data_IF_050688968915
#
_entry.id   IF_050688968915
#
_cell.length_a   1.000
_cell.length_b   1.000
_cell.length_c   1.000
_cell.angle_alpha   90.00
_cell.angle_beta   90.00
_cell.angle_gamma   90.00
#
_symmetry.space_group_name_H-M   'P 1'
#
loop_
_entity.id
_entity.type
_entity.pdbx_description
1 polymer ?
#
# COMPACT_ATOMS: atom_id res chain seq x y z
N UNK A 1 27.17 6.34 -1.81
CA UNK A 1 25.67 6.07 -2.50
C UNK A 1 25.84 4.60 -3.07
N UNK A 2 25.76 3.69 -2.47
CA UNK A 2 25.44 2.29 -3.34
C UNK A 2 24.38 2.13 -4.58
N UNK A 3 24.81 1.41 -5.76
CA UNK A 3 24.04 0.91 -6.71
C UNK A 3 22.39 0.46 -6.13
N UNK A 4 22.44 -0.28 -4.92
CA UNK A 4 21.30 -0.25 -4.21
C UNK A 4 20.28 0.67 -4.13
N UNK A 5 21.17 1.66 -3.08
CA UNK A 5 20.36 2.90 -2.54
C UNK A 5 20.30 4.04 -3.85
N UNK A 6 20.56 3.91 -4.93
CA UNK A 6 20.34 4.43 -6.13
C UNK A 6 18.99 3.75 -6.90
N UNK A 7 18.86 2.48 -6.48
CA UNK A 7 17.58 2.41 -7.15
C UNK A 7 16.17 1.98 -6.01
N UNK A 8 16.43 1.98 -4.88
CA UNK A 8 15.79 2.31 -4.21
C UNK A 8 15.02 3.58 -3.69
N UNK A 9 15.93 4.63 -4.07
CA UNK A 9 15.58 6.32 -4.17
C UNK A 9 14.93 6.63 -5.60
N UNK A 10 14.97 5.79 -6.80
CA UNK A 10 14.61 5.87 -7.54
C UNK A 10 13.33 5.42 -7.87
N UNK A 11 12.74 4.21 -7.13
CA UNK A 11 11.53 3.08 -6.67
C UNK A 11 10.73 4.27 -6.28
N UNK A 12 11.62 4.57 -5.14
CA UNK A 12 10.45 5.66 -4.34
C UNK A 12 9.84 6.17 -4.70
N UNK A 13 10.50 7.43 -5.78
CA UNK A 13 10.13 8.64 -6.48
C UNK A 13 8.87 8.27 -7.42
N UNK A 14 8.80 6.95 -8.39
CA UNK A 14 7.91 6.75 -8.98
C UNK A 14 6.87 6.55 -8.25
N UNK A 15 6.58 5.41 -7.13
CA UNK A 15 5.41 5.19 -6.12
C UNK A 15 4.78 6.20 -5.81
N UNK A 16 5.79 7.94 -4.96
CA UNK A 16 5.15 9.08 -4.73
C UNK A 16 3.91 9.85 -5.59
N UNK A 17 5.28 9.88 -7.43
CA UNK A 17 4.48 10.56 -8.44
C UNK A 17 3.01 9.84 -8.65
N UNK A 18 2.81 8.27 -8.33
CA UNK A 18 1.84 7.80 -8.36
C UNK A 18 0.75 7.83 -7.53
N UNK A 19 0.76 7.67 -6.90
CA UNK A 19 0.08 8.17 -5.31
C UNK A 19 -0.31 9.61 -5.80
N UNK A 20 0.44 10.84 -5.88
CA UNK A 20 0.01 12.26 -6.11
C UNK A 20 -0.97 12.35 -7.46
N UNK A 21 -0.76 11.37 -8.25
CA UNK A 21 -1.85 11.12 -9.58
C UNK A 21 -2.86 10.77 -9.53
N UNK A 22 -3.11 9.53 -8.56
CA UNK A 22 -4.51 8.86 -8.19
C UNK A 22 -5.31 9.79 -7.13
N UNK A 23 -4.36 10.48 -6.14
CA UNK A 23 -5.09 11.44 -5.44
C UNK A 23 -5.21 12.88 -5.53
N UNK A 24 -5.14 13.14 -6.81
CA UNK A 24 -5.56 14.16 -7.93
C UNK A 24 -7.12 14.10 -8.55
N UNK A 25 -7.15 12.77 -8.97
CA UNK A 25 -8.25 12.00 -9.78
C UNK A 25 -8.92 12.15 -9.15
N UNK A 26 -8.70 11.28 -8.12
CA UNK A 26 -10.43 10.69 -7.13
C UNK A 26 -10.17 11.27 -5.88
N UNK A 27 -9.01 11.95 -5.03
CA UNK A 27 -9.51 12.49 -3.52
C UNK A 27 -10.54 13.40 -3.47
N UNK A 28 -11.10 14.56 -4.26
CA UNK A 28 -12.21 15.24 -4.12
C UNK A 28 -13.24 14.37 -4.21
N UNK A 29 -13.22 13.95 -5.16
CA UNK A 29 -14.77 12.34 -5.46
C UNK A 29 -14.65 11.64 -4.01
N UNK A 30 -13.85 11.06 -3.28
CA UNK A 30 -13.91 10.66 -2.15
C UNK A 30 -14.34 11.13 -0.86
N UNK A 31 -13.82 12.53 -1.02
CA UNK A 31 -14.04 13.59 0.07
C UNK A 31 -15.71 14.20 0.06
N UNK A 32 -16.03 14.48 -0.90
CA UNK A 32 -17.61 14.34 -1.59
C UNK A 32 -18.21 13.27 -1.03
N UNK A 33 -17.84 11.92 -0.61
CA UNK A 33 -18.27 11.18 -0.20
C UNK A 33 -18.06 10.58 1.00
N UNK A 34 -17.58 11.28 2.11
CA UNK A 34 -17.01 11.39 2.91
C UNK A 34 -16.63 9.99 3.32
N UNK A 35 -15.76 9.83 2.18
CA UNK A 35 -14.34 8.73 2.48
C UNK A 35 -13.30 9.29 2.66
N UNK A 36 -12.28 8.48 3.42
CA UNK A 36 -10.90 8.35 3.24
C UNK A 36 -10.16 8.18 1.85
N UNK A 37 -9.14 8.17 1.40
CA UNK A 37 -8.60 7.58 0.24
C UNK A 37 -7.41 7.25 0.39
N UNK A 38 -6.62 6.44 0.67
CA UNK A 38 -5.76 5.86 0.26
C UNK A 38 -4.65 5.07 -1.34
N UNK A 39 -4.06 5.35 -1.81
CA UNK A 39 -3.42 5.13 -3.31
C UNK A 39 -2.69 3.63 -2.92
N UNK A 40 -3.41 3.00 -3.27
CA UNK A 40 -2.69 1.30 -3.62
C UNK A 40 -2.23 1.73 -4.61
N UNK A 41 -0.73 2.06 -4.74
CA UNK A 41 0.42 2.13 -5.74
C UNK A 41 1.56 1.25 -5.16
N UNK A 42 1.74 0.23 -6.39
CA UNK A 42 2.63 -1.01 -6.28
C UNK A 42 2.94 -1.48 -7.63
N UNK A 43 4.89 -2.05 -7.44
CA UNK A 43 5.16 -1.94 -8.41
C UNK A 43 5.24 -3.47 -8.44
N UNK A 44 5.66 -4.02 -10.19
CA UNK A 44 5.52 -5.21 -10.39
C UNK A 44 6.26 -6.25 -9.11
N UNK A 45 7.53 -5.45 -8.88
CA UNK A 45 8.44 -6.24 -7.46
C UNK A 45 7.65 -6.28 -6.25
N UNK A 46 6.64 -5.85 -6.00
CA UNK A 46 5.82 -5.84 -5.12
C UNK A 46 6.39 -4.44 -4.03
N UNK A 47 7.47 -3.63 -4.57
CA UNK A 47 7.18 -2.78 -3.16
C UNK A 47 6.16 -1.51 -3.64
N UNK A 48 5.81 -0.85 -2.86
CA UNK A 48 4.73 -0.20 -2.26
C UNK A 48 4.67 1.65 -1.88
N UNK A 49 3.56 1.93 -1.96
CA UNK A 49 4.39 3.58 -2.31
C UNK A 49 4.64 3.96 -0.64
N UNK A 50 4.71 4.71 0.07
CA UNK A 50 4.81 4.90 1.26
C UNK A 50 3.31 5.25 2.52
N UNK A 51 2.79 5.94 1.37
CA UNK A 51 0.87 6.08 2.31
C UNK A 51 0.44 4.45 2.31
N UNK A 52 0.50 3.34 1.18
CA UNK A 52 0.10 2.11 1.84
C UNK A 52 0.64 1.37 2.68
N UNK A 53 1.79 2.00 2.87
CA UNK A 53 2.86 1.63 3.60
C UNK A 53 2.94 1.44 5.44
N UNK A 54 2.42 2.63 5.24
CA UNK A 54 1.98 3.80 6.69
C UNK A 54 0.28 3.27 7.15
N UNK A 55 -0.34 2.82 5.96
CA UNK A 55 -1.52 2.35 6.00
C UNK A 55 -1.38 0.54 6.68
N UNK A 56 -0.68 -0.15 5.63
CA UNK A 56 -0.17 -1.40 6.78
C UNK A 56 -0.33 -1.57 7.57
N UNK A 57 1.38 -0.78 8.10
CA UNK A 57 1.32 -0.61 9.62
C UNK A 57 0.20 -0.23 10.56
N UNK A 58 -0.26 1.10 10.48
CA UNK A 58 -1.38 1.32 11.11
C UNK A 58 -2.36 0.00 11.00
N UNK A 59 -2.82 -0.28 10.27
CA UNK A 59 -4.09 -1.62 10.24
C UNK A 59 -3.40 -2.87 11.42
N UNK A 60 -2.49 -3.29 10.94
CA UNK A 60 -1.77 -4.95 11.69
C UNK A 60 -1.51 -3.94 12.79
N UNK A 61 -1.16 -2.82 13.28
CA UNK A 61 -1.19 -2.75 15.00
C UNK A 61 -2.72 -2.62 15.41
N UNK A 62 -3.59 -2.34 14.66
CA UNK A 62 -4.90 -2.24 15.56
C UNK A 62 -5.64 -3.78 15.36
N UNK A 63 -5.09 -4.58 14.24
CA UNK A 63 -5.76 -5.97 14.02
C UNK A 63 -4.94 -6.56 15.01
N UNK A 64 -3.33 -6.47 15.36
CA UNK A 64 -2.81 -7.61 16.62
C UNK A 64 -3.58 -6.74 17.80
N UNK A 65 -3.96 -5.79 18.29
CA UNK A 65 -4.59 -5.66 19.40
C UNK A 65 -6.22 -6.53 19.36
N UNK A 66 -6.71 -6.24 17.84
CA UNK A 66 -8.29 -6.94 18.34
C UNK A 66 -8.09 -8.62 18.13
N UNK A 67 -7.03 -8.75 17.70
CA UNK A 67 -6.72 -10.35 17.54
C UNK A 67 -6.68 -11.06 19.03
N UNK A 68 -5.97 -10.23 19.72
CA UNK A 68 -4.78 -10.56 20.74
C UNK A 68 -3.74 -11.67 19.74
N UNK A 69 -3.05 -10.87 18.59
CA UNK A 69 -2.02 -11.59 18.19
C UNK A 69 -0.20 -11.18 18.04
N UNK A 70 0.35 -11.30 18.09
CA UNK A 70 1.88 -10.77 17.44
C UNK A 70 1.30 -10.04 16.27
N UNK A 71 2.33 -8.43 16.60
CA UNK A 71 2.24 -7.54 15.74
C UNK A 71 2.54 -8.14 14.32
N UNK A 72 3.70 -8.80 14.28
CA UNK A 72 4.18 -9.89 12.99
C UNK A 72 3.35 -10.60 12.22
N UNK A 73 2.54 -11.45 12.86
CA UNK A 73 1.56 -11.87 12.11
C UNK A 73 0.23 -11.90 11.98
N UNK A 74 -0.36 -10.31 12.23
CA UNK A 74 -1.35 -9.72 12.17
C UNK A 74 -0.66 -8.90 10.61
N UNK A 75 0.58 -8.74 10.26
CA UNK A 75 1.61 -7.88 9.59
C UNK A 75 1.40 -8.65 8.13
N UNK A 76 1.74 -9.77 8.74
CA UNK A 76 2.24 -10.53 7.38
C UNK A 76 0.57 -11.15 7.51
N UNK A 77 -0.62 -11.49 7.85
CA UNK A 77 -1.93 -11.32 7.17
C UNK A 77 -2.33 -10.77 5.96
N UNK A 78 -1.35 -9.13 6.77
CA UNK A 78 -2.54 -8.36 6.17
C UNK A 78 -1.80 -7.99 4.46
N UNK A 79 -0.22 -8.18 4.98
CA UNK A 79 0.68 -7.94 3.62
C UNK A 79 -0.13 -9.27 2.36
N UNK A 80 -0.02 -10.50 2.93
CA UNK A 80 -0.81 -11.25 1.86
C UNK A 80 -1.99 -11.20 1.40
N UNK A 81 -3.13 -10.57 2.16
CA UNK A 81 -4.38 -10.43 1.83
C UNK A 81 -4.45 -9.56 0.73
N UNK A 82 -3.36 -8.35 0.54
CA UNK A 82 -3.29 -7.28 0.05
C UNK A 82 -2.68 -7.97 -1.43
N UNK A 83 -1.26 -8.18 -1.57
CA UNK A 83 -0.81 -8.87 -2.41
C UNK A 83 -1.77 -9.72 -3.09
N UNK A 84 -2.80 -10.85 -2.41
CA UNK A 84 -3.46 -11.41 -2.90
C UNK A 84 -4.58 -11.11 -3.97
N UNK A 85 -5.33 -9.34 -3.32
CA UNK A 85 -6.11 -8.33 -3.99
C UNK A 85 -5.52 -7.67 -5.31
N UNK A 86 -4.10 -7.70 -5.13
CA UNK A 86 -3.23 -6.98 -6.30
C UNK A 86 -3.45 -7.76 -7.73
N UNK A 87 -2.81 -9.69 -6.90
CA UNK A 87 -2.97 -10.43 -8.08
C UNK A 87 -4.36 -10.64 -8.33
N UNK A 88 -5.22 -10.25 -8.25
CA UNK A 88 -6.85 -10.45 -8.30
C UNK A 88 -7.66 -8.81 -9.63
N UNK A 89 -6.55 -8.14 -8.68
CA UNK A 89 -7.13 -7.35 -10.01
C UNK A 89 -6.23 -7.03 -10.81
N UNK A 90 -5.18 -7.03 -11.55
CA UNK A 90 -4.15 -7.52 -12.16
C UNK A 90 -4.54 -9.04 -13.52
N UNK A 91 -4.96 -9.84 -12.56
CA UNK A 91 -5.53 -10.79 -13.79
C UNK A 91 -6.66 -11.11 -13.52
N UNK A 92 -7.61 -10.97 -14.22
CA UNK A 92 -9.28 -11.33 -13.81
C UNK A 92 -9.26 -12.68 -13.71
N UNK A 93 -8.47 -13.85 -13.67
CA UNK A 93 -8.81 -15.48 -13.43
C UNK A 93 -7.99 -15.60 -11.88
N UNK A 94 -7.87 -14.77 -10.76
CA UNK A 94 -7.66 -15.84 -10.18
C UNK A 94 -8.31 -15.38 -8.67
#
# INVERSE_FOLDING_TARGET
LNASEKAECKCTCIEIYAEREMKSKYGHICENQHASFTPLCSTVDGQVGPEVYTFIKHLSGRLSVKWNRPYTTALNWVRTKISFALVRATHLCI
#
